data_IF_420721832808
#
_entry.id   IF_420721832808
#
_cell.length_a   1.000
_cell.length_b   1.000
_cell.length_c   1.000
_cell.angle_alpha   90.00
_cell.angle_beta   90.00
_cell.angle_gamma   90.00
#
_symmetry.space_group_name_H-M   'P 1'
#
loop_
_entity.id
_entity.type
_entity.pdbx_description
1 polymer ?
#
# COMPACT_ATOMS: atom_id res chain seq x y z
N UNK A 1 0.68 -6.89 -13.22
CA UNK A 1 0.92 -8.57 -12.32
C UNK A 1 -0.41 -9.15 -11.73
N UNK A 2 -0.49 -10.42 -11.53
CA UNK A 2 -1.50 -11.05 -10.56
C UNK A 2 -0.40 -11.12 -9.55
N UNK A 3 -1.38 -12.33 -9.03
CA UNK A 3 -0.61 -12.63 -7.54
C UNK A 3 0.47 -13.30 -7.15
N UNK A 4 0.58 -14.38 -8.69
CA UNK A 4 1.51 -15.10 -8.08
C UNK A 4 2.45 -14.52 -9.22
N UNK A 5 2.49 -13.68 -10.10
CA UNK A 5 3.96 -12.21 -10.34
C UNK A 5 4.19 -11.53 -9.36
N UNK A 6 3.67 -11.16 -8.08
CA UNK A 6 3.75 -10.47 -7.13
C UNK A 6 4.93 -11.28 -6.23
N UNK A 7 4.28 -12.53 -5.73
CA UNK A 7 5.41 -13.40 -4.94
C UNK A 7 6.26 -13.92 -5.98
N UNK A 8 6.21 -13.94 -6.92
CA UNK A 8 7.62 -14.26 -7.58
C UNK A 8 8.88 -12.93 -7.62
N UNK A 9 8.50 -11.63 -7.97
CA UNK A 9 9.23 -10.56 -8.20
C UNK A 9 9.88 -10.57 -6.18
N UNK A 10 8.76 -10.69 -5.23
CA UNK A 10 9.44 -10.76 -4.26
C UNK A 10 10.18 -11.72 -3.71
N UNK A 11 9.83 -12.84 -4.51
CA UNK A 11 11.38 -13.97 -4.05
C UNK A 11 12.78 -13.87 -4.84
N UNK A 12 12.28 -13.38 -6.15
CA UNK A 12 13.76 -12.84 -6.80
C UNK A 12 14.41 -12.06 -5.88
N UNK A 13 13.48 -10.56 -5.33
CA UNK A 13 14.29 -9.58 -4.93
C UNK A 13 14.50 -10.25 -3.84
N UNK A 14 13.84 -10.97 -3.12
CA UNK A 14 14.83 -11.07 -1.55
C UNK A 14 15.91 -12.23 -1.75
N UNK A 15 16.06 -13.08 -2.90
CA UNK A 15 17.08 -13.66 -3.52
C UNK A 15 18.20 -13.11 -3.72
N UNK A 16 18.19 -11.84 -3.75
CA UNK A 16 19.53 -10.69 -4.43
C UNK A 16 19.48 -10.12 -3.25
N UNK A 17 19.14 -10.11 -1.84
CA UNK A 17 19.71 -9.31 -0.19
C UNK A 17 20.03 -10.10 0.05
N UNK A 18 21.01 -9.06 0.87
CA UNK A 18 22.31 -9.66 1.69
C UNK A 18 22.11 -9.62 3.07
N UNK A 19 21.19 -8.80 4.01
CA UNK A 19 20.62 -8.28 4.77
C UNK A 19 19.07 -8.02 5.09
N UNK A 20 19.00 -8.67 5.82
CA UNK A 20 17.33 -8.43 6.61
C UNK A 20 16.33 -7.04 5.82
N UNK A 21 15.69 -6.88 5.42
CA UNK A 21 14.77 -5.98 5.10
C UNK A 21 13.19 -6.11 5.31
N UNK A 22 12.53 -5.45 6.44
CA UNK A 22 11.22 -5.02 6.59
C UNK A 22 10.17 -4.24 5.84
N UNK A 23 9.17 -5.07 4.60
CA UNK A 23 8.67 -3.97 4.11
C UNK A 23 7.34 -3.77 4.27
N UNK A 24 6.59 -3.21 4.10
CA UNK A 24 5.26 -3.37 4.46
C UNK A 24 4.26 -2.96 3.30
N UNK A 25 3.30 -4.06 2.55
CA UNK A 25 2.80 -4.01 1.30
C UNK A 25 1.53 -2.73 1.25
N UNK A 26 1.52 -2.40 0.19
CA UNK A 26 0.31 -1.62 0.02
C UNK A 26 -0.13 -1.08 -1.17
N UNK A 27 -1.06 -0.34 -1.53
CA UNK A 27 -1.84 0.30 -2.94
C UNK A 27 -2.38 -0.94 -3.59
N UNK A 28 -2.12 -1.42 -4.57
CA UNK A 28 -2.74 -1.93 -5.87
C UNK A 28 -2.48 -3.44 -5.25
N UNK A 29 -0.73 -3.86 -5.19
CA UNK A 29 -0.59 -4.82 -4.79
C UNK A 29 -0.97 -5.86 -3.29
N UNK A 30 -1.64 -4.88 -2.41
CA UNK A 30 -1.81 -5.48 -1.38
C UNK A 30 -3.57 -5.63 -1.42
N UNK A 31 -4.32 -4.73 -2.38
CA UNK A 31 -5.74 -5.11 -2.80
C UNK A 31 -5.75 -6.59 -3.49
N UNK A 32 -4.77 -6.65 -4.08
CA UNK A 32 -4.90 -8.06 -5.14
C UNK A 32 -4.92 -9.34 -3.85
N UNK A 33 -3.88 -9.52 -3.51
CA UNK A 33 -3.58 -10.40 -1.95
C UNK A 33 -4.32 -10.56 -1.01
N UNK A 34 -4.73 -9.31 -0.84
CA UNK A 34 -5.59 -9.75 0.36
C UNK A 34 -6.93 -9.04 1.11
N UNK A 35 -7.39 -8.38 -0.27
CA UNK A 35 -8.82 -8.07 -0.32
C UNK A 35 -9.70 -9.09 -1.67
N UNK A 36 -8.75 -9.67 -2.14
CA UNK A 36 -9.31 -10.13 -3.65
C UNK A 36 -9.92 -9.49 -4.31
N UNK A 37 -9.16 -7.95 -4.94
CA UNK A 37 -10.00 -7.44 -6.22
C UNK A 37 -9.71 -8.06 -7.11
N UNK A 38 -10.56 -7.89 -7.67
CA UNK A 38 -10.55 -8.56 -9.01
C UNK A 38 -10.02 -7.60 -10.47
N UNK A 39 -9.08 -7.16 -10.36
CA UNK A 39 -8.11 -6.25 -11.21
C UNK A 39 -6.83 -6.62 -10.70
N UNK A 40 -5.68 -6.89 -11.61
CA UNK A 40 -4.30 -6.46 -11.93
C UNK A 40 -3.71 -5.58 -11.32
N UNK A 41 -2.55 -5.31 -11.19
CA UNK A 41 -1.77 -4.17 -10.69
C UNK A 41 -0.71 -4.22 -11.58
N UNK A 42 -0.15 -2.90 -11.63
CA UNK A 42 1.20 -2.18 -12.53
C UNK A 42 2.27 -2.48 -11.31
N UNK A 43 2.01 -2.00 -10.74
CA UNK A 43 3.20 -1.66 -8.94
C UNK A 43 2.99 -2.39 -8.05
N UNK A 44 3.88 -2.77 -7.26
CA UNK A 44 4.24 -3.60 -5.63
C UNK A 44 4.86 -2.23 -5.10
N UNK A 45 3.63 -0.92 -4.73
CA UNK A 45 3.70 -0.01 -3.75
C UNK A 45 4.39 -0.59 -1.96
N UNK A 46 5.28 0.01 -1.81
CA UNK A 46 5.62 -0.24 -0.19
C UNK A 46 6.31 0.85 0.53
N UNK A 47 5.77 0.36 2.03
CA UNK A 47 6.22 1.37 2.96
C UNK A 47 7.96 0.69 3.50
N UNK A 48 8.97 1.17 4.22
CA UNK A 48 9.78 0.88 5.04
C UNK A 48 9.18 0.42 6.54
N UNK A 49 9.71 -0.45 7.28
CA UNK A 49 9.11 -0.36 8.87
C UNK A 49 10.88 -0.42 9.51
N UNK A 50 12.11 -0.26 8.90
CA UNK A 50 12.74 -0.19 9.39
C UNK A 50 13.46 0.78 9.02
N UNK A 51 13.61 2.54 9.87
CA UNK A 51 14.04 4.06 9.28
C UNK A 51 15.98 3.50 8.87
N UNK A 52 16.55 2.83 9.90
CA UNK A 52 18.16 2.66 9.14
C UNK A 52 18.37 1.29 8.27
N UNK A 53 16.77 0.61 7.99
CA UNK A 53 17.17 -0.52 7.12
C UNK A 53 16.90 0.38 5.22
N UNK A 54 16.08 1.46 5.57
CA UNK A 54 15.69 1.75 4.27
C UNK A 54 17.63 2.32 3.52
N UNK A 55 18.02 3.05 4.29
CA UNK A 55 19.14 3.89 4.37
C UNK A 55 20.20 2.97 4.25
N UNK A 56 20.36 1.32 4.32
CA UNK A 56 21.42 0.29 4.23
C UNK A 56 21.21 -0.39 3.74
N UNK A 57 19.78 -0.59 2.98
CA UNK A 57 19.32 -1.55 1.93
C UNK A 57 19.05 -0.56 0.64
N UNK A 58 19.03 0.35 0.83
CA UNK A 58 18.62 1.15 -0.89
C UNK A 58 19.29 0.93 -2.05
N UNK A 59 20.67 0.95 -1.69
CA UNK A 59 21.27 0.60 -2.56
C UNK A 59 21.42 -0.60 -3.30
N UNK A 60 21.31 -1.67 -2.66
CA UNK A 60 21.45 -3.00 -3.30
C UNK A 60 19.69 -3.38 -3.40
N UNK A 61 18.80 -2.82 -2.98
CA UNK A 61 17.41 -3.21 -3.33
C UNK A 61 17.37 -2.46 -4.56
N UNK A 62 18.10 -1.06 -4.55
CA UNK A 62 17.35 -0.76 -5.95
C UNK A 62 18.45 -0.79 -7.40
N UNK A 63 19.89 -1.54 -7.21
CA UNK A 63 20.28 -2.88 -7.92
C UNK A 63 19.29 -3.62 -8.22
N UNK A 64 18.62 -4.58 -7.57
CA UNK A 64 17.90 -5.79 -7.81
C UNK A 64 16.75 -5.25 -8.38
N UNK A 65 16.27 -4.55 -8.11
CA UNK A 65 15.05 -4.09 -8.49
C UNK A 65 15.30 -3.82 -10.11
N UNK A 66 16.44 -3.57 -10.28
CA UNK A 66 16.78 -3.23 -11.73
C UNK A 66 17.12 -3.96 -12.52
N UNK A 67 17.98 -5.62 -12.32
CA UNK A 67 17.89 -6.70 -12.37
C UNK A 67 16.43 -7.07 -13.16
N UNK A 68 15.73 -7.66 -11.72
CA UNK A 68 14.16 -8.12 -12.19
C UNK A 68 13.33 -7.63 -12.66
N UNK A 69 13.38 -5.59 -13.54
CA UNK A 69 12.75 -5.04 -14.18
C UNK A 69 13.56 -5.36 -15.72
N UNK A 70 14.98 -5.77 -15.49
CA UNK A 70 15.28 -6.31 -17.03
C UNK A 70 14.63 -7.56 -17.69
N UNK A 71 15.32 -8.60 -16.65
CA UNK A 71 14.60 -9.74 -16.57
C UNK A 71 13.25 -10.22 -17.37
N UNK A 72 12.38 -9.24 -16.73
CA UNK A 72 11.16 -9.22 -16.91
C UNK A 72 10.46 -8.65 -17.56
N UNK A 73 11.14 -7.56 -18.40
CA UNK A 73 10.66 -6.49 -19.00
C UNK A 73 9.74 -5.81 -18.26
N UNK A 74 9.54 -5.84 -16.94
CA UNK A 74 8.82 -4.64 -16.21
C UNK A 74 8.80 -3.05 -16.00
N UNK A 75 8.03 -2.34 -16.02
CA UNK A 75 7.62 -0.81 -16.38
C UNK A 75 8.50 -0.51 -15.11
N UNK A 76 9.39 1.06 -15.31
CA UNK A 76 10.35 1.86 -14.32
C UNK A 76 9.93 1.77 -12.68
N UNK A 77 8.61 1.89 -12.33
CA UNK A 77 8.04 2.25 -11.40
C UNK A 77 7.56 0.43 -10.79
N UNK A 78 7.67 -0.38 -11.26
CA UNK A 78 7.10 -2.18 -11.16
C UNK A 78 7.15 -2.32 -9.59
N UNK A 79 7.89 -1.29 -9.03
CA UNK A 79 8.14 -1.59 -7.22
C UNK A 79 8.47 -0.15 -7.06
N UNK A 80 7.77 0.22 -6.69
CA UNK A 80 7.49 1.67 -5.93
C UNK A 80 7.76 1.91 -4.34
N UNK A 81 10.03 1.61 -3.99
CA UNK A 81 9.70 2.36 -2.50
C UNK A 81 9.71 3.51 -2.01
N UNK A 82 9.59 4.25 -2.63
CA UNK A 82 9.51 5.67 -2.57
C UNK A 82 8.04 6.57 -2.14
N UNK A 83 7.34 5.55 -2.54
CA UNK A 83 5.76 5.95 -1.84
C UNK A 83 6.01 6.77 -0.29
N UNK A 84 6.86 5.95 0.38
CA UNK A 84 6.92 6.74 1.71
C UNK A 84 7.37 8.12 1.81
N UNK A 85 8.40 8.35 0.97
CA UNK A 85 9.38 9.64 1.07
C UNK A 85 8.16 10.64 0.64
N UNK A 86 7.05 10.40 0.27
CA UNK A 86 5.92 11.03 -0.47
C UNK A 86 4.92 11.56 0.27
N UNK A 87 4.71 10.34 1.07
CA UNK A 87 3.97 10.35 2.28
C UNK A 87 4.17 10.60 4.06
N UNK A 88 5.17 10.79 4.37
CA UNK A 88 6.21 10.67 5.65
C UNK A 88 5.44 11.40 6.65
N UNK A 89 5.21 12.64 6.26
CA UNK A 89 4.83 13.73 7.27
C UNK A 89 3.07 13.89 7.17
N UNK A 90 2.47 12.38 6.70
CA UNK A 90 1.22 12.83 5.95
C UNK A 90 0.41 11.74 6.85
N UNK A 91 0.77 10.06 7.10
CA UNK A 91 0.51 8.82 7.68
C UNK A 91 1.19 8.60 8.81
N UNK A 92 0.39 8.01 9.40
CA UNK A 92 1.22 7.05 10.61
C UNK A 92 1.91 5.66 10.03
N UNK A 93 3.00 5.09 10.03
CA UNK A 93 2.86 3.46 9.22
C UNK A 93 2.82 2.77 10.81
N UNK A 94 1.66 1.59 10.30
CA UNK A 94 1.78 0.54 11.55
C UNK A 94 2.64 -0.76 10.89
N UNK A 95 2.65 -1.37 12.86
CA UNK A 95 3.78 -2.02 12.22
C UNK A 95 3.06 -3.20 10.90
N UNK A 96 2.17 -3.88 11.13
CA UNK A 96 1.13 -4.57 10.17
C UNK A 96 1.96 -6.06 10.89
N UNK A 97 1.29 -7.02 10.41
CA UNK A 97 1.19 -8.60 10.44
C UNK A 97 2.50 -8.93 9.52
N UNK A 98 3.30 -10.11 10.07
CA UNK A 98 3.82 -10.73 8.54
C UNK A 98 3.44 -10.96 7.96
N UNK A 99 3.34 -11.23 7.27
CA UNK A 99 2.69 -12.22 5.89
C UNK A 99 3.71 -13.23 5.79
N UNK A 100 4.61 -12.65 4.65
CA UNK A 100 5.92 -13.99 4.07
C UNK A 100 7.12 -13.45 4.28
N UNK A 101 7.76 -14.77 4.04
CA UNK A 101 9.22 -14.34 4.21
C UNK A 101 9.97 -14.71 2.99
N UNK A 102 10.40 -13.61 1.96
CA UNK A 102 11.84 -13.92 1.21
C UNK A 102 12.91 -14.06 1.26
N UNK A 103 13.46 -15.03 1.92
CA UNK A 103 15.06 -14.82 2.47
C UNK A 103 15.20 -14.00 3.72
N UNK A 104 15.90 -12.81 3.06
CA UNK A 104 15.87 -11.62 4.09
C UNK A 104 15.00 -10.78 3.38
N UNK A 105 13.53 -10.72 2.28
CA UNK A 105 12.87 -9.72 2.51
C UNK A 105 12.04 -10.49 3.15
N UNK A 106 11.40 -9.25 4.22
CA UNK A 106 10.23 -9.64 5.21
C UNK A 106 8.93 -8.69 4.68
N UNK A 107 8.07 -9.52 4.30
CA UNK A 107 6.78 -8.41 3.62
C UNK A 107 5.94 -8.84 4.99
N UNK A 108 5.46 -7.70 5.70
CA UNK A 108 4.42 -7.24 6.13
C UNK A 108 3.04 -6.72 5.42
N UNK A 109 1.98 -7.13 6.16
CA UNK A 109 0.54 -6.71 5.74
C UNK A 109 0.30 -5.91 6.98
N UNK A 110 -0.49 -4.80 6.28
CA UNK A 110 -1.33 -3.82 7.27
C UNK A 110 -2.46 -4.14 7.61
N UNK A 111 -3.32 -3.60 8.62
CA UNK A 111 -4.39 -3.55 8.82
C UNK A 111 -5.33 -2.94 7.85
N UNK A 112 -6.78 -3.93 7.46
CA UNK A 112 -7.60 -3.24 6.12
C UNK A 112 -7.92 -1.58 6.48
N UNK A 113 -8.07 -1.13 7.62
CA UNK A 113 -8.25 -0.24 8.25
C UNK A 113 -7.34 0.61 7.77
N UNK A 114 -6.40 0.56 7.73
CA UNK A 114 -5.00 1.68 7.11
C UNK A 114 -5.16 1.31 5.45
N UNK A 115 -4.95 0.07 4.73
CA UNK A 115 -5.42 0.63 3.77
C UNK A 115 -6.80 1.49 2.93
N UNK A 116 -7.67 1.32 3.57
CA UNK A 116 -8.69 1.95 3.51
C UNK A 116 -8.72 3.35 3.82
N UNK A 117 -8.17 3.77 5.15
CA UNK A 117 -7.59 5.12 5.21
C UNK A 117 -6.79 5.85 4.10
N UNK A 118 -6.12 5.25 3.74
CA UNK A 118 -5.08 5.44 2.18
C UNK A 118 -5.84 5.43 1.25
N UNK A 119 -6.34 4.86 0.87
CA UNK A 119 -7.48 4.80 -0.43
C UNK A 119 -8.78 5.87 -0.40
N UNK A 120 -9.31 6.35 0.88
CA UNK A 120 -10.20 7.21 0.77
C UNK A 120 -9.72 8.54 0.95
N UNK A 121 -7.71 8.70 1.70
CA UNK A 121 -7.19 10.34 1.02
C UNK A 121 -7.24 10.39 -0.11
N UNK A 122 -6.64 9.18 -0.83
CA UNK A 122 -6.45 9.17 -2.85
C UNK A 122 -7.29 9.73 -3.41
N UNK A 123 -8.83 9.08 -2.95
CA UNK A 123 -9.82 10.01 -3.50
C UNK A 123 -10.39 9.64 -5.04
N UNK A 124 -9.45 8.85 -5.68
CA UNK A 124 -9.35 8.40 -7.36
C UNK A 124 -10.90 7.45 -7.49
N UNK A 125 -11.58 7.50 -8.42
CA UNK A 125 -12.13 6.64 -9.37
C UNK A 125 -12.38 5.11 -8.90
N UNK A 126 -10.54 4.67 -8.90
CA UNK A 126 -10.11 3.03 -8.95
C UNK A 126 -9.96 2.74 -7.09
N UNK A 127 -9.51 4.15 -6.86
CA UNK A 127 -9.67 3.84 -5.36
C UNK A 127 -10.96 3.85 -4.65
N UNK A 128 -12.10 4.60 -4.67
CA UNK A 128 -13.06 3.98 -4.21
C UNK A 128 -13.98 2.74 -4.47
N UNK A 129 -13.50 2.25 -5.75
CA UNK A 129 -13.66 1.05 -5.93
C UNK A 129 -13.07 -0.10 -4.54
N UNK A 130 -12.20 0.19 -4.52
CA UNK A 130 -11.12 -0.64 -3.54
C UNK A 130 -12.08 -0.50 -1.83
N UNK A 131 -11.82 0.81 -2.16
CA UNK A 131 -12.86 1.14 -0.22
C UNK A 131 -14.01 0.48 -0.04
N UNK A 132 -15.01 0.29 -1.67
CA UNK A 132 -15.91 -0.70 -1.56
C UNK A 132 -15.71 -1.54 -0.88
N UNK A 133 -14.84 -2.62 -1.48
CA UNK A 133 -14.38 -3.60 -1.13
C UNK A 133 -13.63 -4.03 0.14
N UNK A 134 -12.65 -3.09 0.63
CA UNK A 134 -12.60 -3.52 1.84
C UNK A 134 -13.73 -2.60 3.03
N UNK A 135 -14.58 -1.78 2.99
CA UNK A 135 -15.69 -1.82 3.50
C UNK A 135 -16.73 -3.03 3.90
N UNK A 136 -16.70 -3.93 2.71
CA UNK A 136 -17.41 -5.21 2.59
C UNK A 136 -16.61 -6.31 3.56
N UNK A 137 -15.19 -5.79 3.84
CA UNK A 137 -14.45 -6.71 4.76
C UNK A 137 -14.35 -6.29 6.17
N UNK A 138 -14.33 -5.05 6.70
CA UNK A 138 -14.72 -4.53 7.78
C UNK A 138 -15.37 -4.28 8.64
N UNK A 139 -15.55 -3.68 9.80
CA UNK A 139 -16.97 -3.66 10.83
C UNK A 139 -17.50 -1.67 10.06
N UNK A 140 -16.67 -1.42 9.80
CA UNK A 140 -17.09 0.17 9.31
C UNK A 140 -18.39 0.06 8.50
N UNK A 141 -19.60 0.94 8.97
CA UNK A 141 -20.66 0.77 8.30
C UNK A 141 -21.65 2.60 8.50
N UNK A 142 -20.29 3.22 8.93
CA UNK A 142 -21.39 4.66 8.72
C UNK A 142 -19.70 5.30 8.21
N UNK A 143 -20.10 6.56 8.24
CA UNK A 143 -19.19 7.66 7.60
C UNK A 143 -18.74 8.00 8.66
N UNK A 144 -19.22 8.20 9.58
CA UNK A 144 -18.08 8.73 11.20
C UNK A 144 -17.40 7.61 11.44
N UNK A 145 -17.18 6.66 11.19
CA UNK A 145 -16.63 5.15 11.58
C UNK A 145 -15.22 5.43 10.69
N UNK A 146 -15.50 5.32 9.22
CA UNK A 146 -15.05 5.51 8.08
C UNK A 146 -14.05 7.15 8.51
N UNK A 147 -14.72 8.18 8.97
CA UNK A 147 -13.74 9.62 8.82
C UNK A 147 -12.59 8.74 10.78
N UNK A 148 -12.92 8.35 11.20
CA UNK A 148 -12.18 8.29 12.72
C UNK A 148 -11.01 6.93 12.04
N UNK A 149 -11.48 6.30 10.63
CA UNK A 149 -10.01 5.37 10.53
C UNK A 149 -9.42 6.43 9.56
N UNK A 150 -9.93 7.29 8.99
CA UNK A 150 -8.80 8.48 8.06
C UNK A 150 -7.83 9.34 9.70
N UNK A 151 -8.67 9.67 10.52
CA UNK A 151 -8.22 10.38 11.45
C UNK A 151 -7.25 9.47 12.81
N UNK A 152 -7.12 8.12 12.63
CA UNK A 152 -6.24 7.47 13.31
C UNK A 152 -5.18 7.28 12.52
N UNK A 153 -5.21 7.38 11.05
CA UNK A 153 -3.88 6.98 10.23
C UNK A 153 -2.85 8.14 9.62
N UNK A 154 -3.78 8.75 9.04
CA UNK A 154 -3.12 9.94 8.90
C UNK A 154 -3.10 11.03 9.65
N UNK A 155 -1.55 11.76 9.93
CA UNK A 155 -1.53 13.02 10.85
C UNK A 155 -2.21 14.24 10.20
N UNK A 156 -2.53 15.29 10.92
CA UNK A 156 -3.01 16.31 10.84
C UNK A 156 -3.09 17.10 9.08
N UNK A 157 -1.45 17.15 9.19
CA UNK A 157 -1.03 17.41 7.82
C UNK A 157 -1.97 17.01 6.71
N UNK A 158 -1.65 15.54 6.76
CA UNK A 158 -1.92 14.53 5.72
C UNK A 158 -3.51 15.10 5.79
N UNK A 159 -4.58 14.79 7.12
CA UNK A 159 -5.55 15.36 6.88
C UNK A 159 -6.02 16.61 5.95
N UNK A 160 -5.49 17.68 6.57
CA UNK A 160 -5.68 19.13 5.73
C UNK A 160 -5.08 18.87 4.00
N UNK A 161 -4.46 18.22 3.89
CA UNK A 161 -3.77 17.99 2.28
C UNK A 161 -5.07 17.27 1.27
N UNK A 162 -5.81 16.25 2.03
CA UNK A 162 -6.56 15.68 1.54
C UNK A 162 -7.93 15.71 1.87
N UNK A 163 -7.83 16.85 2.35
CA UNK A 163 -9.29 17.08 2.76
C UNK A 163 -10.42 16.85 2.05
N UNK A 164 -10.24 17.42 0.65
CA UNK A 164 -11.31 17.41 -0.78
C UNK A 164 -11.70 16.15 -0.53
N UNK A 165 -10.44 15.39 -1.35
CA UNK A 165 -10.74 13.93 -1.56
C UNK A 165 -11.59 13.04 -0.20
N UNK A 166 -10.85 13.17 0.52
CA UNK A 166 -11.55 12.21 1.54
C UNK A 166 -12.85 12.83 1.99
N UNK A 167 -13.78 14.26 2.19
CA UNK A 167 -14.94 14.67 1.66
C UNK A 167 -15.70 13.86 0.64
N UNK A 168 -14.69 13.83 -1.00
CA UNK A 168 -15.62 13.46 -1.89
C UNK A 168 -15.76 12.16 -1.32
N UNK A 169 -14.59 10.89 -1.11
CA UNK A 169 -14.36 9.18 -1.19
C UNK A 169 -15.78 9.09 -0.23
N UNK A 170 -15.68 10.00 0.98
CA UNK A 170 -16.51 9.61 2.12
C UNK A 170 -18.06 9.94 1.48
N UNK A 171 -18.62 10.69 1.06
CA UNK A 171 -19.96 11.25 -0.06
C UNK A 171 -19.92 10.50 -0.59
N UNK A 172 -19.17 9.91 -1.21
CA UNK A 172 -19.41 8.76 -2.24
C UNK A 172 -20.20 7.24 -1.95
N UNK A 173 -19.04 6.93 -0.98
CA UNK A 173 -19.30 5.77 -0.04
C UNK A 173 -20.51 5.65 0.91
N UNK A 174 -21.07 6.68 1.28
CA UNK A 174 -22.24 6.48 2.50
C UNK A 174 -23.33 7.58 2.23
N UNK A 175 -23.53 8.16 1.52
CA UNK A 175 -24.42 9.33 1.08
C UNK A 175 -25.14 8.54 -0.15
N UNK A 176 -24.39 8.05 -0.94
CA UNK A 176 -24.22 7.10 -2.19
C UNK A 176 -24.41 8.04 -4.02
N UNK A 177 -24.45 7.89 -5.12
CA UNK A 177 -25.44 8.68 -6.22
C UNK A 177 -26.87 9.00 -5.94
N UNK A 178 -26.61 9.92 -5.48
CA UNK A 178 -27.87 10.39 -5.55
C UNK A 178 -27.83 11.58 -6.72
N UNK A 179 -28.14 10.84 -7.78
CA UNK A 179 -28.20 11.16 -9.40
C UNK A 179 -28.95 10.52 -10.38
#
# INVERSE_FOLDING_TARGET
MEAEDIERYLAELGAELKKPVRILLIGGAYMLLFANAPRPTKDIDIFWLDEDGFQRAYTPLRESVQVIKQKHDLDADWFNYLAQMLMYDEVIVPEGKLWKRFGPLHVYAPPREYILALKIAAGRDKDLADCAILLSKTRIRTREQAQHVVERYLLPSGQEKYAESIEHALRWLFEGKRG
#
